data_IF_111696609957
#
_entry.id   IF_111696609957
#
_cell.length_a   1.000
_cell.length_b   1.000
_cell.length_c   1.000
_cell.angle_alpha   90.00
_cell.angle_beta   90.00
_cell.angle_gamma   90.00
#
_symmetry.space_group_name_H-M   'P 1'
#
loop_
_entity.id
_entity.type
_entity.pdbx_description
1 polymer ?
#
# COMPACT_ATOMS: atom_id res chain seq x y z
N UNK A 1 -61.49 -47.16 65.21
CA UNK A 1 -60.57 -47.96 64.03
C UNK A 1 -59.75 -46.42 62.63
N UNK A 2 -58.58 -46.28 63.32
CA UNK A 2 -57.99 -46.76 63.03
C UNK A 2 -57.60 -45.75 61.45
N UNK A 3 -56.81 -45.20 61.56
CA UNK A 3 -55.79 -44.10 60.39
C UNK A 3 -54.51 -44.51 60.21
N UNK A 4 -54.39 -45.02 58.85
CA UNK A 4 -53.35 -45.11 58.21
C UNK A 4 -52.63 -44.03 57.61
N UNK A 5 -51.51 -43.84 57.97
CA UNK A 5 -50.29 -42.78 57.12
C UNK A 5 -49.28 -43.69 56.11
N UNK A 6 -49.52 -43.86 54.74
CA UNK A 6 -48.82 -44.23 54.45
C UNK A 6 -47.57 -43.20 53.63
N UNK A 7 -46.26 -43.54 54.73
CA UNK A 7 -45.41 -42.56 54.20
C UNK A 7 -44.16 -43.71 54.00
N UNK A 8 -44.05 -43.02 52.11
CA UNK A 8 -43.14 -43.84 51.92
C UNK A 8 -41.64 -43.07 51.49
N UNK A 9 -41.32 -43.65 52.15
CA UNK A 9 -39.72 -43.27 52.33
C UNK A 9 -38.85 -43.58 51.05
N UNK A 10 -38.21 -42.55 50.11
CA UNK A 10 -37.57 -42.69 49.32
C UNK A 10 -35.97 -43.04 49.70
N UNK A 11 -35.68 -44.24 49.69
CA UNK A 11 -34.08 -44.29 50.52
C UNK A 11 -33.51 -43.72 49.14
N UNK A 12 -32.72 -42.57 49.15
CA UNK A 12 -31.24 -41.97 48.72
C UNK A 12 -30.31 -42.65 48.91
N UNK A 13 -29.92 -43.12 47.62
CA UNK A 13 -29.07 -44.29 48.16
C UNK A 13 -27.31 -43.08 47.28
N UNK A 14 -26.74 -42.97 48.21
CA UNK A 14 -25.72 -41.80 48.17
C UNK A 14 -24.27 -42.36 47.56
N UNK A 15 -24.57 -43.55 47.09
CA UNK A 15 -23.13 -44.26 46.55
C UNK A 15 -23.39 -44.29 44.83
N UNK A 16 -24.34 -43.71 44.19
CA UNK A 16 -24.75 -43.77 42.71
C UNK A 16 -24.08 -42.34 42.51
N UNK A 17 -24.47 -41.32 43.11
CA UNK A 17 -24.22 -39.62 42.82
C UNK A 17 -23.02 -39.58 42.79
N UNK A 18 -22.00 -40.35 43.19
CA UNK A 18 -20.30 -39.84 43.12
C UNK A 18 -20.00 -40.31 41.70
N UNK A 19 -20.39 -41.90 41.45
CA UNK A 19 -19.75 -41.77 39.81
C UNK A 19 -20.32 -41.28 38.72
N UNK A 20 -21.38 -40.46 39.00
CA UNK A 20 -21.57 -39.59 37.80
C UNK A 20 -20.82 -37.57 37.84
N UNK A 21 -20.29 -37.52 39.17
CA UNK A 21 -19.47 -36.56 39.45
C UNK A 21 -18.13 -36.71 38.62
N UNK A 22 -17.76 -37.77 38.95
CA UNK A 22 -16.75 -37.83 37.97
C UNK A 22 -16.48 -38.14 36.45
N UNK A 23 -17.59 -37.96 35.67
CA UNK A 23 -17.62 -38.22 34.66
C UNK A 23 -18.16 -37.04 34.00
N UNK A 24 -18.55 -36.29 34.67
CA UNK A 24 -19.05 -34.73 34.34
C UNK A 24 -17.86 -33.82 34.60
N UNK A 25 -16.73 -33.94 35.49
CA UNK A 25 -15.30 -33.76 35.56
C UNK A 25 -14.58 -33.75 34.82
N UNK A 26 -14.57 -35.00 33.90
CA UNK A 26 -13.99 -35.52 32.85
C UNK A 26 -13.84 -35.45 31.60
N UNK A 27 -15.43 -34.74 31.45
CA UNK A 27 -16.54 -34.07 30.26
C UNK A 27 -15.77 -32.84 30.23
N UNK A 28 -16.28 -32.15 31.28
CA UNK A 28 -15.58 -30.49 31.38
C UNK A 28 -13.82 -30.54 31.55
N UNK A 29 -13.27 -30.78 31.36
CA UNK A 29 -11.74 -31.04 31.27
C UNK A 29 -11.02 -31.06 30.01
N UNK A 30 -12.02 -32.27 29.22
CA UNK A 30 -11.78 -31.88 27.63
C UNK A 30 -12.39 -30.78 27.06
N UNK A 31 -13.38 -30.30 27.51
CA UNK A 31 -14.38 -29.48 26.47
C UNK A 31 -13.10 -27.83 26.93
N UNK A 32 -12.53 -27.47 27.63
CA UNK A 32 -12.06 -26.55 28.08
C UNK A 32 -10.06 -26.58 27.21
N UNK A 33 -9.60 -27.42 26.72
CA UNK A 33 -8.57 -28.09 25.89
C UNK A 33 -8.81 -27.57 24.44
N UNK A 34 -9.92 -27.56 23.96
CA UNK A 34 -9.85 -27.16 22.45
C UNK A 34 -10.18 -25.71 21.95
N UNK A 35 -9.89 -24.84 22.45
CA UNK A 35 -10.19 -23.01 22.61
C UNK A 35 -8.52 -22.95 22.33
N UNK A 36 -7.64 -23.31 21.51
CA UNK A 36 -6.49 -22.70 21.18
C UNK A 36 -6.81 -20.96 20.50
N UNK A 37 -7.49 -20.41 21.20
CA UNK A 37 -7.79 -18.96 20.66
C UNK A 37 -6.34 -18.09 20.19
N UNK A 38 -6.03 -18.44 19.25
CA UNK A 38 -5.33 -17.77 18.32
C UNK A 38 -5.51 -16.16 18.42
N UNK A 39 -5.65 -15.17 19.29
CA UNK A 39 -5.82 -14.21 19.31
C UNK A 39 -4.57 -13.08 19.48
N UNK A 40 -4.05 -12.05 19.30
CA UNK A 40 -2.75 -11.48 19.91
C UNK A 40 -3.14 -9.77 19.38
N UNK A 41 -2.14 -9.25 20.11
CA UNK A 41 -1.56 -7.56 19.60
C UNK A 41 -0.52 -8.02 19.79
N UNK A 42 0.18 -7.11 18.68
CA UNK A 42 1.38 -6.80 18.68
C UNK A 42 1.47 -5.65 18.01
N UNK A 43 2.93 -4.98 18.96
CA UNK A 43 3.07 -3.44 18.96
C UNK A 43 4.94 -2.98 18.67
N UNK A 44 4.76 -2.66 17.43
CA UNK A 44 6.59 -2.22 17.06
C UNK A 44 6.13 -0.79 17.24
N UNK A 45 7.12 -0.49 18.34
CA UNK A 45 7.59 0.61 19.18
C UNK A 45 8.45 1.07 17.86
N UNK A 46 9.34 0.58 17.21
CA UNK A 46 10.20 1.62 16.26
C UNK A 46 9.36 1.98 15.04
N UNK A 47 8.89 1.08 14.58
CA UNK A 47 7.83 1.20 13.26
C UNK A 47 6.66 2.07 13.37
N UNK A 48 6.16 1.99 14.81
CA UNK A 48 4.36 2.51 14.77
C UNK A 48 3.39 1.33 14.48
N UNK A 49 4.03 0.37 13.78
CA UNK A 49 2.78 -0.66 13.35
C UNK A 49 2.27 -1.57 14.58
N UNK A 50 0.69 -1.66 14.34
CA UNK A 50 -0.22 -2.69 15.16
C UNK A 50 -0.39 -3.24 14.57
N UNK A 51 -0.27 -4.60 14.78
CA UNK A 51 -0.89 -5.76 14.08
C UNK A 51 -1.55 -6.46 15.16
N UNK A 52 -2.78 -6.65 14.60
CA UNK A 52 -3.79 -7.64 15.29
C UNK A 52 -4.53 -8.88 14.70
N UNK A 53 -4.53 -10.18 15.23
CA UNK A 53 -5.03 -11.77 14.98
C UNK A 53 -5.89 -12.09 15.76
N UNK A 54 -6.64 -12.48 15.17
CA UNK A 54 -8.15 -13.63 14.98
C UNK A 54 -7.97 -14.78 14.74
N UNK A 55 -7.78 -15.78 14.97
CA UNK A 55 -7.88 -17.31 14.16
C UNK A 55 -6.99 -17.35 13.37
N UNK A 56 -6.29 -16.47 12.97
CA UNK A 56 -4.83 -16.77 12.12
C UNK A 56 -3.69 -16.24 13.26
N UNK A 57 -2.53 -16.79 12.84
CA UNK A 57 -1.39 -16.26 14.05
C UNK A 57 -0.15 -16.22 12.97
N UNK A 58 0.66 -15.69 13.15
CA UNK A 58 1.68 -15.00 12.15
C UNK A 58 3.53 -15.17 13.22
N UNK A 59 4.05 -14.66 12.51
CA UNK A 59 5.91 -15.09 12.99
C UNK A 59 6.23 -13.83 13.02
N UNK A 60 6.22 -13.14 12.02
CA UNK A 60 6.53 -12.22 11.84
C UNK A 60 6.04 -10.96 10.87
N UNK A 61 6.45 -9.77 10.56
CA UNK A 61 6.16 -8.49 10.27
C UNK A 61 6.84 -7.40 9.96
N UNK A 62 6.70 -6.44 8.85
CA UNK A 62 7.21 -5.48 8.49
C UNK A 62 6.76 -4.57 7.81
N UNK A 63 7.07 -3.12 7.96
CA UNK A 63 6.41 -1.90 7.29
C UNK A 63 7.16 -1.44 6.64
N UNK A 64 7.60 -1.08 4.95
CA UNK A 64 8.11 -0.64 4.65
C UNK A 64 7.86 0.59 3.58
N UNK A 65 8.82 1.53 3.60
CA UNK A 65 8.96 2.21 2.62
C UNK A 65 9.23 2.59 1.69
N UNK A 66 8.85 2.48 0.43
CA UNK A 66 9.98 2.28 -0.94
C UNK A 66 10.80 1.28 -0.77
N UNK A 67 10.50 0.04 0.44
CA UNK A 67 11.30 -0.73 0.53
C UNK A 67 12.44 -0.90 1.52
N UNK A 68 12.38 0.56 1.77
CA UNK A 68 13.65 0.53 3.25
C UNK A 68 12.13 0.43 4.78
N UNK A 69 12.97 -0.07 5.76
CA UNK A 69 12.06 -0.24 6.80
C UNK A 69 11.69 1.51 7.10
N UNK A 70 10.69 1.62 7.57
CA UNK A 70 10.03 2.79 8.28
C UNK A 70 10.73 3.07 9.46
N UNK A 71 11.42 4.75 9.58
CA UNK A 71 11.68 4.98 10.58
C UNK A 71 11.19 6.53 11.39
N UNK A 72 9.74 6.91 10.69
CA UNK A 72 9.23 8.18 10.63
C UNK A 72 7.83 7.72 10.49
N UNK A 73 6.62 8.90 11.03
CA UNK A 73 5.43 8.98 10.40
C UNK A 73 5.46 9.77 9.55
N UNK A 74 6.35 10.38 8.91
CA UNK A 74 5.49 11.26 8.03
C UNK A 74 6.36 10.76 6.62
N UNK A 75 4.91 10.20 5.82
CA UNK A 75 5.22 10.19 4.20
C UNK A 75 4.97 11.05 3.08
N UNK A 76 4.86 10.93 2.36
CA UNK A 76 5.03 11.78 0.60
C UNK A 76 3.81 10.66 -0.40
N UNK A 77 3.21 11.84 -0.89
CA UNK A 77 2.82 11.24 -2.03
C UNK A 77 4.04 11.01 -3.02
N UNK A 78 3.28 9.55 -3.28
CA UNK A 78 4.28 8.81 -4.72
C UNK A 78 5.33 7.79 -4.11
N UNK A 79 5.22 7.96 -2.59
CA UNK A 79 5.94 6.92 -1.80
C UNK A 79 5.12 5.06 -1.49
N UNK A 80 5.88 4.51 -1.65
CA UNK A 80 4.73 3.09 -1.89
C UNK A 80 5.35 2.61 -0.23
N UNK A 81 4.05 2.09 0.11
CA UNK A 81 4.06 1.62 1.49
C UNK A 81 3.88 -0.05 1.04
N UNK A 82 4.98 -0.95 2.10
CA UNK A 82 3.76 -2.08 1.96
C UNK A 82 4.12 -2.73 3.54
N UNK A 83 3.26 -3.64 3.57
CA UNK A 83 3.07 -4.06 5.16
C UNK A 83 2.91 -5.93 4.40
N UNK A 84 4.52 -6.36 4.91
CA UNK A 84 4.71 -7.73 4.86
C UNK A 84 4.51 -8.48 6.24
N UNK A 85 3.23 -10.01 5.91
CA UNK A 85 3.55 -10.75 7.14
C UNK A 85 4.24 -11.83 6.62
N UNK A 86 4.42 -12.68 7.55
CA UNK A 86 5.09 -13.28 7.28
C UNK A 86 5.29 -14.67 8.21
N UNK A 87 5.45 -16.10 8.40
CA UNK A 87 5.08 -17.29 9.24
C UNK A 87 3.14 -17.35 9.03
N UNK A 88 2.67 -16.80 8.25
CA UNK A 88 0.76 -16.56 8.90
C UNK A 88 0.20 -18.17 8.36
N UNK A 89 -0.50 -18.80 9.64
CA UNK A 89 -0.94 -19.78 9.79
C UNK A 89 -2.90 -19.80 10.78
N UNK A 90 -3.23 -21.15 10.44
CA UNK A 90 -4.41 -20.93 11.06
C UNK A 90 -5.79 -20.75 9.17
N UNK A 91 -5.21 -20.86 8.63
CA UNK A 91 -6.46 -20.45 7.25
C UNK A 91 -7.19 -22.04 7.23
N UNK A 92 -8.30 -21.66 6.91
CA UNK A 92 -9.73 -23.11 6.79
C UNK A 92 -8.95 -23.60 5.58
N UNK A 93 -8.53 -24.96 5.70
CA UNK A 93 -7.93 -25.78 4.07
C UNK A 93 -9.41 -26.06 3.67
N UNK A 94 -9.79 -26.23 2.34
CA UNK A 94 -11.04 -26.53 1.77
C UNK A 94 -9.99 -27.14 0.51
N UNK A 95 -10.06 -28.92 0.34
CA UNK A 95 -9.46 -29.50 -0.35
C UNK A 95 -7.85 -29.29 -1.02
N UNK A 96 -7.20 -29.31 0.58
CA UNK A 96 -5.86 -28.49 0.11
C UNK A 96 -5.55 -27.54 -0.02
N UNK A 97 -6.53 -26.31 0.03
CA UNK A 97 -6.19 -24.89 -0.50
C UNK A 97 -6.73 -24.00 0.65
N UNK A 98 -6.01 -22.95 0.35
CA UNK A 98 -6.99 -22.16 1.48
C UNK A 98 -6.87 -20.46 0.25
N UNK A 99 -7.96 -19.83 1.03
CA UNK A 99 -8.36 -18.62 -0.07
C UNK A 99 -8.43 -17.24 1.00
N UNK A 100 -6.96 -16.40 1.07
CA UNK A 100 -6.78 -15.52 1.64
C UNK A 100 -7.39 -14.50 1.03
N UNK A 101 -7.66 -13.82 1.92
CA UNK A 101 -8.29 -11.77 0.88
C UNK A 101 -7.44 -11.15 1.77
N UNK A 102 -7.11 -10.16 0.56
CA UNK A 102 -5.75 -8.91 0.88
C UNK A 102 -7.00 -7.48 0.61
N UNK A 103 -6.92 -6.57 1.70
CA UNK A 103 -7.55 -5.45 1.44
C UNK A 103 -6.76 -4.32 2.31
N UNK A 104 -6.76 -3.23 1.98
CA UNK A 104 -6.06 -1.75 2.15
C UNK A 104 -7.20 -0.90 2.46
N UNK A 105 -7.18 0.11 3.63
CA UNK A 105 -7.66 1.06 3.91
C UNK A 105 -6.73 2.42 4.28
N UNK A 106 -7.10 3.77 3.93
CA UNK A 106 -6.87 4.56 4.20
C UNK A 106 -8.18 5.68 4.80
N UNK A 107 -7.68 5.86 6.21
CA UNK A 107 -8.69 6.83 7.16
C UNK A 107 -7.81 8.02 7.17
N UNK A 108 -8.86 9.07 7.09
CA UNK A 108 -8.67 10.47 7.15
C UNK A 108 -8.67 10.30 9.15
N UNK A 109 -7.91 11.97 9.80
CA UNK A 109 -8.63 12.01 11.05
C UNK A 109 -9.78 12.27 11.55
N UNK A 110 -10.79 12.15 10.51
CA UNK A 110 -12.30 12.07 11.58
C UNK A 110 -13.12 10.39 11.19
N UNK A 111 -11.79 9.39 10.53
CA UNK A 111 -12.22 7.72 10.15
C UNK A 111 -13.08 7.66 9.05
N UNK A 112 -13.03 8.52 8.03
CA UNK A 112 -13.72 8.70 6.54
C UNK A 112 -12.58 8.05 6.00
N UNK A 113 -13.25 7.04 5.19
CA UNK A 113 -12.39 6.46 4.15
C UNK A 113 -12.20 7.22 3.35
N UNK A 114 -10.62 7.28 2.58
CA UNK A 114 -10.09 7.62 1.53
C UNK A 114 -10.00 6.90 0.57
N UNK A 115 -9.01 6.22 0.77
CA UNK A 115 -8.55 4.72 -0.16
C UNK A 115 -9.53 3.74 0.02
N UNK A 116 -9.60 2.80 -0.37
CA UNK A 116 -10.34 1.53 -0.51
C UNK A 116 -9.76 0.57 -1.57
N UNK A 117 -8.93 -0.58 -1.25
CA UNK A 117 -8.64 -1.34 -2.16
C UNK A 117 -8.91 -2.52 -0.98
N UNK A 118 -10.07 -3.14 -2.15
CA UNK A 118 -10.46 -4.62 -1.63
C UNK A 118 -10.05 -5.96 -2.37
N UNK A 119 -9.70 -7.18 -2.13
CA UNK A 119 -9.40 -8.45 -3.24
C UNK A 119 -8.10 -8.08 -3.75
N UNK A 120 -6.87 -7.24 -3.44
CA UNK A 120 -5.66 -7.21 -3.55
C UNK A 120 -4.90 -8.73 -4.39
N UNK A 121 -5.48 -9.77 -3.96
CA UNK A 121 -5.20 -10.85 -4.42
C UNK A 121 -5.03 -11.02 -6.17
N UNK A 122 -4.02 -11.61 -6.65
CA UNK A 122 -3.90 -12.32 -8.17
C UNK A 122 -4.70 -13.17 -8.43
N UNK A 123 -5.44 -13.22 -9.57
CA UNK A 123 -6.59 -14.03 -10.24
C UNK A 123 -6.24 -15.57 -9.03
N UNK A 124 -5.04 -15.78 -9.56
CA UNK A 124 -4.70 -17.27 -8.76
C UNK A 124 -4.94 -17.47 -7.30
N UNK A 125 -5.74 -16.54 -6.80
CA UNK A 125 -5.85 -16.94 -5.52
C UNK A 125 -7.80 -17.09 -5.71
N UNK A 126 -8.09 -16.89 -6.91
CA UNK A 126 -9.86 -17.05 -6.62
C UNK A 126 -9.97 -18.72 -6.39
N UNK A 127 -9.16 -19.54 -7.43
CA UNK A 127 -8.99 -20.73 -7.02
C UNK A 127 -8.57 -21.39 -5.47
N UNK A 128 -7.95 -20.64 -5.22
CA UNK A 128 -7.58 -20.66 -4.04
C UNK A 128 -5.65 -21.34 -4.09
N UNK A 129 -5.05 -21.34 -2.86
CA UNK A 129 -3.58 -20.89 -3.36
C UNK A 129 -3.09 -22.45 -1.87
N UNK A 130 -1.74 -22.66 -2.22
CA UNK A 130 -1.47 -23.74 -0.87
C UNK A 130 -0.84 -22.93 0.28
N UNK A 131 -1.21 -24.02 1.20
CA UNK A 131 -0.98 -23.09 2.51
C UNK A 131 0.70 -22.11 2.85
N UNK A 132 1.57 -22.94 2.25
CA UNK A 132 2.67 -22.31 2.18
C UNK A 132 2.78 -20.99 1.49
N UNK A 133 2.31 -21.14 -0.12
CA UNK A 133 2.03 -19.96 -0.29
C UNK A 133 1.56 -18.72 0.39
N UNK A 134 0.54 -18.78 1.55
CA UNK A 134 0.01 -18.18 1.89
C UNK A 134 0.71 -18.03 3.79
N UNK A 135 1.49 -18.47 3.82
CA UNK A 135 2.23 -18.19 4.46
C UNK A 135 3.20 -16.33 4.45
N UNK A 136 3.21 -16.78 3.51
CA UNK A 136 3.90 -14.80 3.57
C UNK A 136 2.75 -13.93 2.33
N UNK A 137 2.32 -12.97 2.89
CA UNK A 137 1.25 -12.47 2.74
C UNK A 137 1.62 -10.94 2.94
N UNK A 138 1.45 -9.64 2.16
CA UNK A 138 1.66 -8.48 2.04
C UNK A 138 0.82 -7.33 1.41
N UNK A 139 -0.03 -6.79 1.77
CA UNK A 139 -0.75 -4.91 1.14
C UNK A 139 0.16 -3.99 0.62
N UNK A 140 0.27 -3.56 -0.37
CA UNK A 140 1.34 -2.64 -0.92
C UNK A 140 0.20 -1.87 -1.68
N UNK A 141 0.59 -0.42 -1.15
CA UNK A 141 0.13 0.41 -1.68
C UNK A 141 0.78 1.76 -1.86
N UNK A 142 0.72 2.74 -2.73
CA UNK A 142 1.32 3.91 -3.53
C UNK A 142 0.57 5.11 -3.20
N UNK A 143 0.61 6.21 -2.21
CA UNK A 143 0.46 6.96 -1.87
C UNK A 143 0.29 8.47 -3.22
N UNK A 144 -1.27 8.41 -3.23
CA UNK A 144 -1.75 9.04 -4.51
C UNK A 144 -1.88 10.70 -3.73
N UNK A 145 -2.90 11.55 -4.81
CA UNK A 145 -3.26 12.95 -4.64
C UNK A 145 -4.34 12.60 -3.42
N UNK A 146 -5.61 11.77 -3.42
CA UNK A 146 -6.51 11.52 -2.86
C UNK A 146 -5.77 12.09 -1.06
N UNK A 147 -4.70 11.65 -0.89
CA UNK A 147 -3.88 12.16 0.54
C UNK A 147 -3.90 13.78 0.57
N UNK A 148 -4.14 14.74 1.53
CA UNK A 148 -3.92 16.14 1.39
C UNK A 148 -2.25 16.12 2.22
N UNK A 149 -1.41 16.70 1.92
CA UNK A 149 -0.34 17.40 2.27
C UNK A 149 -0.61 18.19 3.81
N UNK A 150 0.10 17.70 4.54
CA UNK A 150 -0.39 18.43 5.86
C UNK A 150 -1.14 17.32 6.87
N UNK A 151 -1.94 16.56 6.13
CA UNK A 151 -3.22 16.01 6.81
C UNK A 151 -2.62 14.12 7.51
N UNK A 152 -3.05 13.83 8.79
CA UNK A 152 -2.79 13.01 9.09
C UNK A 152 -3.76 11.49 9.01
N UNK A 153 -3.46 10.60 8.93
CA UNK A 153 -4.15 9.11 7.95
C UNK A 153 -4.03 8.09 8.64
N UNK A 154 -4.55 7.16 8.94
CA UNK A 154 -4.63 5.86 9.23
C UNK A 154 -4.41 4.93 7.82
N UNK A 155 -3.81 4.01 8.39
CA UNK A 155 -3.22 2.87 6.88
C UNK A 155 -4.05 1.85 7.84
N UNK A 156 -4.52 1.23 7.30
CA UNK A 156 -5.30 -0.26 7.69
C UNK A 156 -4.88 -1.35 6.52
N UNK A 157 -4.41 -2.20 7.13
CA UNK A 157 -4.10 -3.98 5.90
C UNK A 157 -5.03 -4.64 6.35
N UNK A 158 -5.33 -5.49 5.95
CA UNK A 158 -6.70 -6.09 6.49
C UNK A 158 -6.17 -8.06 5.70
N UNK A 159 -5.87 -8.89 6.36
CA UNK A 159 -5.37 -10.34 5.88
C UNK A 159 -6.86 -11.64 6.57
N UNK A 160 -7.72 -11.57 5.72
CA UNK A 160 -8.89 -12.66 5.59
C UNK A 160 -9.00 -13.65 5.31
N UNK A 161 -9.51 -15.03 5.86
CA UNK A 161 -9.75 -16.45 5.46
C UNK A 161 -11.16 -16.42 4.83
N UNK A 162 -11.19 -16.63 3.61
CA UNK A 162 -12.94 -16.56 3.17
C UNK A 162 -13.29 -17.96 3.91
N UNK A 163 -12.80 -18.63 3.87
CA UNK A 163 -13.16 -20.20 4.00
C UNK A 163 -13.59 -20.16 6.21
N UNK A 164 -12.72 -18.92 6.79
CA UNK A 164 -12.73 -19.13 7.96
C UNK A 164 -13.35 -18.46 8.62
N UNK A 165 -12.87 -17.75 9.63
CA UNK A 165 -13.17 -16.80 11.04
C UNK A 165 -11.68 -16.01 11.34
N UNK A 166 -10.53 -16.34 10.76
CA UNK A 166 -9.30 -15.83 10.45
C UNK A 166 -9.30 -14.89 9.80
N UNK A 167 -8.12 -13.84 11.11
CA UNK A 167 -8.45 -12.62 10.38
C UNK A 167 -7.33 -11.94 11.09
N UNK A 168 -6.07 -10.89 9.78
CA UNK A 168 -5.06 -10.21 10.71
C UNK A 168 -5.31 -8.64 10.16
N UNK A 169 -5.16 -8.06 11.07
CA UNK A 169 -5.41 -6.47 10.93
C UNK A 169 -4.31 -5.26 11.43
N UNK A 170 -3.46 -5.03 10.24
CA UNK A 170 -2.25 -4.45 10.40
C UNK A 170 -2.19 -2.85 10.52
N UNK A 171 -2.15 -2.09 11.35
CA UNK A 171 -2.90 -0.80 11.23
C UNK A 171 -1.51 0.39 11.46
N UNK A 172 -1.49 1.36 11.32
CA UNK A 172 -0.27 2.46 11.62
C UNK A 172 -0.96 4.14 11.16
N UNK A 173 -0.73 4.70 12.10
CA UNK A 173 -1.22 6.21 11.76
C UNK A 173 0.52 6.80 11.30
N UNK A 174 -0.23 7.95 9.96
CA UNK A 174 1.08 9.00 9.41
C UNK A 174 0.59 10.09 9.42
N UNK A 175 1.31 10.69 8.71
CA UNK A 175 1.11 11.91 8.06
C UNK A 175 1.53 12.32 6.81
N UNK A 176 0.60 13.03 5.51
CA UNK A 176 1.29 13.59 4.32
C UNK A 176 2.15 14.69 4.61
N UNK A 177 3.64 14.24 4.42
CA UNK A 177 4.35 15.68 4.08
C UNK A 177 4.58 16.20 3.30
N UNK A 178 4.95 17.69 3.07
CA UNK A 178 5.36 18.10 1.80
C UNK A 178 6.54 17.49 0.99
N UNK A 179 5.99 17.57 -0.09
CA UNK A 179 7.00 16.98 -1.20
C UNK A 179 8.59 17.71 -0.78
N UNK A 180 9.19 17.08 -0.04
CA UNK A 180 10.72 17.85 0.04
C UNK A 180 11.27 18.00 -1.50
N UNK A 181 11.15 19.36 -1.79
CA UNK A 181 11.89 19.96 -3.10
C UNK A 181 13.43 19.55 -2.82
N UNK A 182 13.49 18.20 -3.86
CA UNK A 182 14.89 17.72 -3.85
C UNK A 182 15.46 18.38 -4.59
N UNK A 183 15.96 19.72 -4.52
CA UNK A 183 16.57 20.48 -5.80
C UNK A 183 16.01 20.48 -7.21
N UNK A 184 14.73 20.70 -7.13
CA UNK A 184 13.84 20.57 -8.02
C UNK A 184 13.50 22.13 -8.08
N UNK A 185 13.74 22.61 -9.40
CA UNK A 185 13.99 23.90 -9.67
C UNK A 185 12.16 23.85 -10.45
N UNK A 186 11.41 24.81 -10.38
CA UNK A 186 10.31 24.63 -11.16
C UNK A 186 10.29 26.00 -11.77
N UNK A 187 10.03 26.16 -12.95
CA UNK A 187 9.55 27.56 -13.81
C UNK A 187 8.25 27.15 -13.95
N UNK A 188 7.37 27.69 -14.56
CA UNK A 188 6.03 28.05 -14.80
C UNK A 188 5.37 28.95 -15.56
N UNK A 189 4.78 29.13 -16.54
CA UNK A 189 4.29 30.14 -16.94
C UNK A 189 3.04 29.61 -17.65
N UNK A 190 1.71 30.47 -17.12
CA UNK A 190 0.79 29.95 -17.51
C UNK A 190 0.16 28.59 -17.20
N UNK A 191 0.78 27.99 -16.61
CA UNK A 191 0.50 26.67 -16.08
C UNK A 191 0.29 26.31 -14.50
N UNK A 192 -0.19 25.79 -13.89
CA UNK A 192 -0.29 25.81 -12.57
C UNK A 192 -0.41 24.24 -12.05
N UNK A 193 -0.08 23.61 -11.17
CA UNK A 193 0.19 22.48 -10.44
C UNK A 193 -0.25 22.13 -9.56
N UNK A 194 -0.14 21.14 -8.98
CA UNK A 194 -0.29 20.50 -7.13
C UNK A 194 0.64 20.37 -6.84
N UNK A 195 1.11 19.40 -7.73
CA UNK A 195 2.42 18.49 -7.53
C UNK A 195 3.87 18.06 -8.54
N UNK A 196 4.90 18.18 -8.65
CA UNK A 196 5.95 17.75 -9.68
C UNK A 196 6.55 16.93 -8.40
N UNK A 197 7.19 16.01 -9.10
CA UNK A 197 8.41 14.64 -8.70
C UNK A 197 8.62 13.78 -9.86
N UNK A 198 9.94 13.42 -9.18
CA UNK A 198 10.61 12.37 -10.06
C UNK A 198 10.41 10.92 -9.33
N UNK A 199 10.01 9.94 -10.44
CA UNK A 199 9.79 8.84 -9.90
C UNK A 199 10.44 7.94 -10.67
N UNK A 200 11.21 6.99 -10.11
CA UNK A 200 12.15 5.78 -10.44
C UNK A 200 11.58 4.70 -10.41
N UNK A 201 12.10 3.12 -10.58
CA UNK A 201 11.38 2.00 -10.22
C UNK A 201 11.07 1.38 -9.22
N UNK A 202 11.42 2.11 -7.89
CA UNK A 202 10.72 1.51 -6.93
C UNK A 202 9.24 2.69 -5.76
N UNK A 203 9.41 3.57 -6.99
CA UNK A 203 8.61 4.63 -6.76
C UNK A 203 9.34 5.74 -6.75
N UNK A 204 8.93 7.05 -6.01
CA UNK A 204 9.72 8.10 -6.02
C UNK A 204 11.32 7.59 -5.49
N UNK A 205 11.97 8.66 -6.56
CA UNK A 205 13.68 8.43 -6.04
C UNK A 205 14.06 10.06 -6.17
N UNK A 206 14.72 10.01 -4.65
CA UNK A 206 14.33 11.37 -4.43
C UNK A 206 16.15 11.92 -4.54
N UNK A 207 17.05 11.79 -5.51
CA UNK A 207 17.80 12.25 -5.94
C UNK A 207 18.76 10.83 -6.45
N UNK A 208 18.42 9.89 -7.43
CA UNK A 208 19.31 9.05 -7.78
C UNK A 208 18.35 8.36 -9.29
N UNK A 209 19.10 7.79 -9.79
CA UNK A 209 18.56 7.67 -11.16
C UNK A 209 19.85 5.60 -11.45
N UNK A 210 19.05 4.87 -11.94
CA UNK A 210 19.30 3.59 -11.68
C UNK A 210 19.49 3.57 -13.54
N UNK A 211 21.44 3.55 -13.10
CA UNK A 211 21.54 3.19 -15.30
C UNK A 211 20.64 1.64 -15.68
N UNK A 212 19.91 2.12 -16.42
CA UNK A 212 18.92 0.71 -17.26
C UNK A 212 17.40 0.76 -16.38
N UNK A 213 17.40 1.83 -15.89
CA UNK A 213 16.29 1.42 -15.21
C UNK A 213 15.19 2.96 -15.63
N UNK A 214 14.12 2.64 -15.67
CA UNK A 214 12.72 3.68 -15.38
C UNK A 214 12.99 4.54 -14.62
N UNK A 215 12.92 5.92 -14.96
CA UNK A 215 13.06 7.07 -14.51
C UNK A 215 12.05 7.85 -15.07
N UNK A 216 10.93 8.74 -14.39
CA UNK A 216 10.32 9.23 -15.02
C UNK A 216 9.84 11.20 -14.02
N UNK A 217 9.25 11.85 -14.75
CA UNK A 217 8.42 12.95 -13.98
C UNK A 217 7.15 12.61 -13.83
N UNK A 218 6.51 12.54 -13.14
CA UNK A 218 4.74 13.04 -13.07
C UNK A 218 4.73 14.21 -12.11
N UNK A 219 3.48 15.04 -12.96
CA UNK A 219 3.00 16.51 -12.82
C UNK A 219 1.32 16.22 -12.52
N UNK A 220 0.93 16.79 -11.62
CA UNK A 220 -0.08 16.24 -10.87
C UNK A 220 -1.33 17.87 -10.70
N UNK A 221 -2.16 17.60 -10.77
CA UNK A 221 -3.24 18.98 -10.64
C UNK A 221 -3.09 20.14 -11.85
N UNK A 222 -2.35 19.63 -12.83
CA UNK A 222 -2.16 20.71 -14.05
C UNK A 222 -3.25 21.20 -14.48
N UNK A 223 -3.25 22.63 -14.54
CA UNK A 223 -4.22 23.47 -14.86
C UNK A 223 -3.54 24.67 -15.78
N UNK A 224 -4.19 25.29 -16.17
CA UNK A 224 -4.12 26.42 -17.00
C UNK A 224 -4.11 26.59 -18.89
N UNK A 225 -4.13 24.48 -19.09
CA UNK A 225 -4.65 24.44 -20.66
C UNK A 225 -5.37 25.48 -21.32
N UNK A 226 -5.01 25.46 -22.62
CA UNK A 226 -5.99 26.20 -23.52
C UNK A 226 -7.01 24.85 -23.90
N UNK A 227 -8.47 25.16 -23.67
CA UNK A 227 -9.46 23.87 -23.90
C UNK A 227 -9.73 24.91 -25.30
N UNK A 228 -9.62 23.33 -26.69
CA UNK A 228 -10.39 23.74 -27.94
C UNK A 228 -11.10 22.83 -28.07
N UNK A 229 -12.18 22.86 -28.29
CA UNK A 229 -13.28 22.32 -28.96
C UNK A 229 -13.37 20.56 -27.97
N UNK A 230 -13.41 21.25 -26.55
CA UNK A 230 -14.12 20.79 -25.78
C UNK A 230 -12.60 19.33 -24.83
N UNK A 231 -11.59 19.71 -25.35
CA UNK A 231 -10.19 19.17 -25.48
C UNK A 231 -8.97 20.00 -25.07
N UNK A 232 -7.80 19.69 -24.67
CA UNK A 232 -6.48 20.24 -24.34
C UNK A 232 -5.11 19.47 -25.16
N UNK A 233 -4.62 19.59 -25.38
CA UNK A 233 -3.44 19.60 -26.27
C UNK A 233 -2.13 19.66 -25.22
N UNK A 234 -1.98 18.76 -24.39
CA UNK A 234 -0.16 19.09 -23.74
C UNK A 234 0.58 18.20 -24.43
N UNK A 235 1.87 19.01 -24.43
CA UNK A 235 3.23 18.54 -24.89
C UNK A 235 4.23 17.78 -24.09
N UNK A 236 4.80 17.45 -23.96
CA UNK A 236 5.84 16.77 -23.00
C UNK A 236 7.35 16.45 -23.47
N UNK A 237 8.58 16.83 -22.80
CA UNK A 237 9.78 16.15 -23.56
C UNK A 237 10.92 15.99 -22.15
N UNK A 238 11.63 15.36 -21.99
CA UNK A 238 12.78 15.53 -21.43
C UNK A 238 14.21 15.34 -22.02
N UNK A 239 15.06 15.94 -21.77
CA UNK A 239 16.41 16.51 -22.04
C UNK A 239 17.21 16.38 -21.15
N UNK A 240 18.07 15.02 -21.14
CA UNK A 240 19.36 15.01 -20.13
C UNK A 240 20.58 15.19 -20.46
N UNK A 241 20.65 15.58 -19.52
CA UNK A 241 22.74 16.40 -19.90
C UNK A 241 23.53 15.66 -18.92
N UNK A 242 24.40 15.37 -18.99
CA UNK A 242 25.83 14.90 -18.68
C UNK A 242 26.38 16.21 -17.54
N UNK A 243 27.51 15.79 -16.79
CA UNK A 243 27.86 16.73 -16.26
C UNK A 243 28.74 17.58 -16.29
N UNK A 244 29.00 17.70 -17.84
CA UNK A 244 29.89 18.53 -18.73
C UNK A 244 28.79 19.70 -19.37
N UNK A 245 27.84 19.40 -19.13
CA UNK A 245 26.50 19.91 -19.50
C UNK A 245 25.95 19.58 -21.40
N UNK A 246 27.04 18.59 -21.59
CA UNK A 246 26.52 17.92 -22.80
C UNK A 246 25.11 17.54 -22.77
N UNK A 247 24.50 17.64 -24.12
CA UNK A 247 23.16 16.70 -24.18
C UNK A 247 23.42 15.62 -24.99
N UNK A 248 22.62 14.52 -23.88
CA UNK A 248 23.28 12.93 -23.84
C UNK A 248 21.40 12.21 -24.43
N UNK A 249 20.33 13.05 -24.26
CA UNK A 249 18.95 12.62 -24.51
C UNK A 249 18.05 14.17 -24.21
N UNK A 250 17.56 13.80 -25.67
CA UNK A 250 16.30 14.37 -26.04
C UNK A 250 15.31 13.37 -27.03
N UNK A 251 14.29 13.46 -25.68
CA UNK A 251 13.10 12.95 -26.39
C UNK A 251 12.11 14.11 -27.21
N UNK A 252 11.75 13.87 -28.19
CA UNK A 252 10.69 14.18 -29.35
C UNK A 252 9.55 14.54 -28.12
N UNK A 253 8.75 15.43 -28.72
CA UNK A 253 7.10 15.37 -27.79
C UNK A 253 6.52 14.10 -27.66
N UNK A 254 6.29 13.63 -26.42
CA UNK A 254 5.81 12.09 -25.82
C UNK A 254 4.10 12.34 -26.27
N UNK A 255 3.70 12.86 -26.78
CA UNK A 255 1.93 13.40 -26.51
C UNK A 255 1.80 13.53 -28.12
N UNK A 256 2.07 13.03 -28.93
CA UNK A 256 2.07 12.85 -30.65
C UNK A 256 0.44 12.84 -31.11
N UNK A 257 -0.62 12.53 -30.19
CA UNK A 257 -1.81 12.54 -30.34
C UNK A 257 -2.19 13.89 -30.67
N UNK A 258 -2.70 13.89 -32.36
CA UNK A 258 -3.02 15.30 -32.39
C UNK A 258 -4.77 15.23 -32.01
N UNK A 259 -5.42 14.15 -31.72
CA UNK A 259 -6.61 14.18 -30.91
C UNK A 259 -6.97 15.18 -29.68
N UNK A 260 -6.01 15.35 -29.28
CA UNK A 260 -5.92 16.07 -27.43
C UNK A 260 -6.88 15.09 -26.69
N UNK A 261 -6.44 15.58 -25.43
CA UNK A 261 -6.74 14.98 -24.27
C UNK A 261 -8.23 15.40 -23.36
N UNK A 262 -8.79 14.90 -22.79
CA UNK A 262 -9.47 15.13 -21.91
C UNK A 262 -8.92 15.95 -20.77
N UNK A 263 -9.76 17.35 -20.23
CA UNK A 263 -8.91 18.39 -19.69
C UNK A 263 -9.24 17.65 -18.06
N UNK A 264 -10.23 16.83 -17.44
CA UNK A 264 -10.42 16.29 -16.61
C UNK A 264 -8.85 14.85 -16.50
N UNK A 265 -8.78 15.04 -17.29
CA UNK A 265 -7.27 13.50 -17.18
C UNK A 265 -6.40 13.63 -17.47
N UNK A 266 -6.07 15.21 -18.23
CA UNK A 266 -4.55 16.05 -18.72
C UNK A 266 -4.46 16.92 -16.80
N UNK A 267 -5.36 17.37 -16.46
CA UNK A 267 -5.52 17.71 -14.76
C UNK A 267 -5.24 16.62 -13.83
N UNK A 268 -5.94 15.49 -14.05
CA UNK A 268 -5.24 14.32 -12.80
C UNK A 268 -4.09 13.99 -12.69
N UNK A 269 -3.36 13.53 -13.89
CA UNK A 269 -1.91 13.24 -13.89
C UNK A 269 -1.07 13.55 -15.20
N UNK A 270 -0.35 14.39 -15.56
CA UNK A 270 0.61 13.84 -16.88
C UNK A 270 1.97 12.98 -16.12
N UNK A 271 2.42 12.38 -16.77
CA UNK A 271 3.34 11.14 -16.62
C UNK A 271 4.24 11.12 -17.38
N UNK A 272 5.58 11.14 -18.00
CA UNK A 272 6.81 10.79 -18.90
C UNK A 272 7.62 10.27 -17.99
N UNK A 273 7.98 8.87 -19.27
CA UNK A 273 8.94 8.18 -18.47
C UNK A 273 10.42 8.25 -19.46
N UNK A 274 11.59 7.44 -19.40
CA UNK A 274 12.55 7.29 -19.93
C UNK A 274 12.99 6.11 -19.57
N UNK A 275 13.95 5.36 -20.58
CA UNK A 275 14.71 4.47 -19.93
C UNK A 275 16.02 4.61 -20.26
N UNK A 276 16.77 5.37 -19.56
CA UNK A 276 18.07 5.53 -20.02
C UNK A 276 19.49 3.89 -20.01
N UNK A 277 20.02 3.96 -20.98
CA UNK A 277 21.26 3.03 -21.00
C UNK A 277 22.11 3.71 -20.64
N UNK A 278 23.56 2.84 -20.39
CA UNK A 278 24.32 3.20 -19.73
C UNK A 278 25.66 3.61 -20.42
N UNK A 279 25.28 3.23 -21.96
CA UNK A 279 26.15 4.29 -23.01
C UNK A 279 26.25 5.73 -22.89
N UNK A 280 24.87 6.04 -22.12
CA UNK A 280 24.80 7.65 -22.85
C UNK A 280 24.69 8.36 -21.73
N UNK A 281 25.57 8.15 -21.00
CA UNK A 281 25.86 9.31 -19.76
C UNK A 281 27.57 8.84 -18.92
N UNK A 282 27.98 10.12 -18.89
CA UNK A 282 29.38 9.81 -18.32
C UNK A 282 29.35 10.49 -16.81
N UNK A 283 30.27 9.86 -15.78
CA UNK A 283 30.33 10.25 -15.00
C UNK A 283 29.11 9.27 -13.86
N UNK A 284 29.03 10.49 -13.05
CA UNK A 284 28.37 9.85 -11.35
C UNK A 284 27.18 10.66 -11.14
N UNK A 285 26.75 11.88 -11.87
CA UNK A 285 25.70 12.65 -11.68
C UNK A 285 25.33 13.12 -13.10
N UNK A 286 23.86 13.26 -13.38
CA UNK A 286 23.58 13.90 -14.48
C UNK A 286 21.92 15.30 -14.18
N UNK A 287 22.14 16.05 -14.97
CA UNK A 287 20.78 16.68 -14.64
C UNK A 287 20.19 16.48 -15.83
N UNK A 288 18.60 16.72 -15.50
CA UNK A 288 17.48 16.28 -15.91
C UNK A 288 16.40 17.78 -15.93
N UNK A 289 15.99 17.68 -17.41
CA UNK A 289 14.90 19.03 -17.51
C UNK A 289 13.87 18.36 -18.07
N UNK A 290 12.59 18.31 -17.77
CA UNK A 290 11.28 18.08 -17.94
C UNK A 290 10.61 19.25 -18.29
N UNK A 291 10.03 19.01 -19.53
CA UNK A 291 9.33 20.32 -19.75
C UNK A 291 7.42 19.72 -20.18
N UNK A 292 6.52 20.51 -19.46
CA UNK A 292 5.00 20.20 -19.67
C UNK A 292 4.76 21.82 -20.97
N UNK A 293 4.25 21.20 -22.11
CA UNK A 293 3.64 23.13 -22.55
C UNK A 293 2.05 22.56 -22.89
N UNK A 294 1.19 23.25 -23.41
CA UNK A 294 0.08 23.75 -23.84
C UNK A 294 0.48 23.82 -25.54
N UNK A 295 0.25 22.79 -26.54
CA UNK A 295 0.47 23.10 -27.74
C UNK A 295 -0.57 24.40 -28.60
N UNK A 296 -1.29 24.91 -27.43
CA UNK A 296 -2.08 25.72 -28.38
C UNK A 296 -2.20 27.35 -27.37
N UNK A 297 -0.91 27.59 -26.30
CA UNK A 297 -1.07 29.18 -26.05
C UNK A 297 0.39 28.53 -26.00
N UNK A 298 1.11 29.95 -25.20
CA UNK A 298 2.61 30.14 -25.09
C UNK A 298 2.57 29.39 -23.54
N UNK A 299 1.70 28.63 -22.30
CA UNK A 299 1.68 28.32 -21.61
C UNK A 299 2.70 27.01 -21.11
N UNK A 300 3.84 27.00 -20.55
CA UNK A 300 4.45 25.66 -20.09
C UNK A 300 5.05 25.78 -18.41
N UNK A 301 5.61 24.24 -18.43
CA UNK A 301 6.27 24.34 -17.05
C UNK A 301 7.26 23.01 -17.38
N UNK A 302 8.22 24.02 -16.74
CA UNK A 302 9.47 23.31 -16.87
C UNK A 302 10.70 23.05 -15.11
N UNK A 303 11.07 21.69 -15.32
CA UNK A 303 11.12 20.89 -13.81
C UNK A 303 12.62 20.41 -14.14
N UNK A 304 13.73 21.17 -13.30
CA UNK A 304 14.85 20.55 -13.66
C UNK A 304 15.36 19.67 -11.97
N UNK A 305 16.21 19.08 -12.46
CA UNK A 305 16.83 18.19 -11.25
C UNK A 305 18.39 17.61 -11.39
N UNK A 306 19.27 17.37 -10.17
CA UNK A 306 20.33 16.81 -10.51
C UNK A 306 20.05 15.57 -9.68
N UNK A 307 20.44 14.63 -10.82
CA UNK A 307 20.26 13.26 -10.33
C UNK A 307 21.65 12.29 -10.21
N UNK A 308 21.88 11.59 -9.24
CA UNK A 308 23.20 10.82 -8.98
C UNK A 308 22.59 9.40 -9.93
N UNK A 309 23.71 9.04 -10.33
CA UNK A 309 23.65 7.72 -11.33
C UNK A 309 24.07 6.72 -10.76
N UNK A 310 23.65 5.54 -10.38
CA UNK A 310 23.68 4.66 -9.44
C UNK A 310 23.61 3.20 -10.87
N UNK A 311 24.48 2.68 -10.77
CA UNK A 311 24.68 1.08 -11.26
C UNK A 311 24.54 -0.39 -10.32
N UNK A 312 24.07 -1.24 -10.87
CA UNK A 312 23.49 -2.01 -9.85
C UNK A 312 24.50 -2.96 -9.76
#
# INVERSE_FOLDING_TARGET
MAADPLGSTAIFNPMATKKYLWRLAVCCLVLCAACNFSAGIKHDMKSGLTVTNTGLSFDNYKLLCNGAAVADDEWRQGETMKVQLSGIKGFTSDRGRVFPTISIRILDGAGAVKVKLDNLEDETFSEGISPEKAEALYGQYTLGQELEIGKEYKLEVHIGDKKGKGEITASRKFKIAPLQQNDLAIHASGLSYKSVYFVGRNGRNANEALLGGRIGVMVNGLSGLKEVDGKVFPGAEIIVYDKSGEEKFHSEDVFKDPKGSNPAEAAERISVYITLTKAELNGNESKWVFRVWDKKSDAYLEADILLKLVQK
#
